data_IF_418591855244
#
_entry.id   IF_418591855244
#
_cell.length_a   1.000
_cell.length_b   1.000
_cell.length_c   1.000
_cell.angle_alpha   90.00
_cell.angle_beta   90.00
_cell.angle_gamma   90.00
#
_symmetry.space_group_name_H-M   'P 1'
#
loop_
_entity.id
_entity.type
_entity.pdbx_description
1 polymer ?
#
# COMPACT_ATOMS: atom_id res chain seq x y z
N UNK A 1 22.38 1.78 -25.38
CA UNK A 1 20.46 2.46 -25.13
C UNK A 1 20.55 1.87 -23.48
N UNK A 2 19.57 3.07 -22.60
CA UNK A 2 19.77 2.95 -21.28
C UNK A 2 18.41 1.70 -20.89
N UNK A 3 18.39 0.60 -19.86
CA UNK A 3 17.51 -0.10 -19.63
C UNK A 3 16.04 0.53 -19.34
N UNK A 4 15.21 0.26 -20.12
CA UNK A 4 13.67 0.49 -19.64
C UNK A 4 13.79 1.05 -18.41
N UNK A 5 13.14 1.81 -17.09
CA UNK A 5 12.68 1.66 -16.42
C UNK A 5 11.27 1.98 -16.18
N UNK A 6 10.46 0.63 -15.58
CA UNK A 6 9.02 0.37 -15.02
C UNK A 6 8.93 0.68 -13.78
N UNK A 7 8.27 1.29 -13.41
CA UNK A 7 7.43 1.64 -12.03
C UNK A 7 6.07 1.08 -11.65
N UNK A 8 6.02 0.32 -10.60
CA UNK A 8 4.67 -0.16 -9.77
C UNK A 8 4.02 0.85 -8.99
N UNK A 9 3.14 2.03 -8.94
CA UNK A 9 2.64 2.74 -8.04
C UNK A 9 1.25 1.96 -7.34
N UNK A 10 1.19 1.47 -6.34
CA UNK A 10 0.03 0.97 -5.33
C UNK A 10 -0.58 2.30 -4.71
N UNK A 11 -1.98 2.21 -4.38
CA UNK A 11 -2.63 3.83 -4.19
C UNK A 11 -3.64 2.59 -3.08
N UNK A 12 -3.70 3.61 -1.89
CA UNK A 12 -4.57 3.79 -1.12
C UNK A 12 -4.72 4.85 -0.61
N UNK A 13 -5.50 5.35 0.31
CA UNK A 13 -6.77 6.76 0.38
C UNK A 13 -6.43 7.08 1.68
N UNK A 14 -5.51 6.17 2.67
CA UNK A 14 -5.56 7.06 4.34
C UNK A 14 -4.02 8.24 4.01
N UNK A 15 -3.10 8.03 3.73
CA UNK A 15 -2.27 8.83 3.62
C UNK A 15 -2.21 10.43 1.83
N UNK A 16 -3.29 9.88 1.60
CA UNK A 16 -3.58 10.64 0.09
C UNK A 16 -3.72 12.56 0.90
N UNK A 17 -3.06 13.42 0.03
CA UNK A 17 -2.82 14.42 0.24
C UNK A 17 -4.24 15.42 0.36
N UNK A 18 -4.42 15.90 1.80
CA UNK A 18 -5.91 16.62 2.03
C UNK A 18 -6.49 16.05 2.31
N UNK A 19 -6.51 14.68 2.98
CA UNK A 19 -7.45 13.41 3.08
C UNK A 19 -7.42 13.63 4.72
N UNK A 20 -7.99 14.70 5.59
CA UNK A 20 -7.81 14.79 7.31
C UNK A 20 -8.79 14.54 8.37
N UNK A 21 -9.79 13.76 7.60
CA UNK A 21 -10.87 13.26 8.18
C UNK A 21 -11.37 11.74 8.02
N UNK A 22 -11.31 11.01 8.71
CA UNK A 22 -12.53 9.70 8.61
C UNK A 22 -13.19 9.48 7.30
N UNK A 23 -14.38 10.21 7.46
CA UNK A 23 -15.32 10.27 6.77
C UNK A 23 -14.75 10.53 5.31
N UNK A 24 -13.66 11.01 4.75
CA UNK A 24 -13.05 10.84 2.93
C UNK A 24 -12.33 10.30 2.88
N UNK A 25 -12.27 9.19 3.55
CA UNK A 25 -11.26 8.25 3.31
C UNK A 25 -12.05 6.74 3.62
N UNK A 26 -13.09 6.18 5.08
CA UNK A 26 -13.65 4.90 5.10
C UNK A 26 -15.54 5.37 4.74
N UNK A 27 -15.34 6.07 3.47
CA UNK A 27 -16.36 6.53 3.02
C UNK A 27 -18.12 5.51 2.78
N UNK A 28 -17.47 4.37 3.37
CA UNK A 28 -18.58 3.44 3.27
C UNK A 28 -19.53 3.42 4.73
N UNK A 29 -18.70 4.15 5.33
CA UNK A 29 -19.53 4.33 6.93
C UNK A 29 -20.65 4.32 7.09
N UNK A 30 -21.94 4.63 7.96
CA UNK A 30 -23.06 4.61 7.76
C UNK A 30 -23.33 6.42 8.45
N UNK A 31 -23.46 6.90 7.51
CA UNK A 31 -23.89 8.36 7.75
C UNK A 31 -23.17 9.67 7.01
N UNK A 32 -22.26 8.76 6.54
CA UNK A 32 -21.17 9.66 5.29
C UNK A 32 -21.94 10.11 3.97
N UNK A 33 -22.26 11.25 3.79
CA UNK A 33 -21.92 12.30 2.94
C UNK A 33 -21.46 12.29 1.24
N UNK A 34 -22.33 11.72 0.07
CA UNK A 34 -21.93 11.43 -1.16
C UNK A 34 -20.95 12.35 -1.47
N UNK A 35 -21.40 13.38 -1.13
CA UNK A 35 -20.44 14.69 -1.36
C UNK A 35 -18.84 14.75 -0.99
N UNK A 36 -18.88 13.78 0.46
CA UNK A 36 -17.30 13.80 1.20
C UNK A 36 -16.61 12.22 0.67
N UNK A 37 -17.41 11.80 0.39
CA UNK A 37 -16.82 10.22 -0.79
C UNK A 37 -16.24 10.77 -1.63
N UNK A 38 -17.23 11.89 -2.74
CA UNK A 38 -16.13 12.41 -4.04
C UNK A 38 -15.48 13.70 -3.71
N UNK A 39 -15.31 14.18 -2.29
CA UNK A 39 -14.22 15.06 -2.82
C UNK A 39 -12.99 14.33 -2.24
N UNK A 40 -12.73 13.15 -1.55
CA UNK A 40 -11.89 12.13 -1.37
C UNK A 40 -11.56 11.59 -2.59
N UNK A 41 -12.36 11.03 -3.28
CA UNK A 41 -11.75 10.39 -4.96
C UNK A 41 -11.26 11.54 -5.70
N UNK A 42 -11.70 13.01 -5.46
CA UNK A 42 -11.12 14.06 -6.46
C UNK A 42 -9.51 14.23 -6.27
N UNK A 43 -9.53 14.13 -4.78
CA UNK A 43 -7.97 14.23 -3.87
C UNK A 43 -7.06 12.85 -4.47
N UNK A 44 -7.42 11.99 -4.14
CA UNK A 44 -6.81 10.67 -4.92
C UNK A 44 -6.58 10.67 -6.19
N UNK A 45 -7.26 11.51 -7.00
CA UNK A 45 -7.14 11.57 -8.54
C UNK A 45 -5.93 12.06 -9.07
N UNK A 46 -6.11 13.30 -8.39
CA UNK A 46 -5.22 14.91 -8.21
C UNK A 46 -3.60 13.85 -7.96
N UNK A 47 -3.63 13.74 -6.59
CA UNK A 47 -2.28 12.92 -6.20
C UNK A 47 -1.46 12.29 -7.30
N UNK A 48 -2.47 10.89 -7.61
CA UNK A 48 -2.61 9.88 -8.49
C UNK A 48 -1.46 10.95 -9.81
N UNK A 49 -2.49 11.74 -10.48
CA UNK A 49 -2.06 12.10 -11.75
C UNK A 49 -0.46 13.21 -11.38
N UNK A 50 -0.50 14.29 -9.54
CA UNK A 50 0.66 14.51 -9.83
C UNK A 50 1.72 13.58 -10.12
N UNK A 51 1.65 12.39 -9.08
CA UNK A 51 2.87 11.57 -9.18
C UNK A 51 3.22 10.98 -10.31
N UNK A 52 2.09 10.58 -11.30
CA UNK A 52 2.31 9.91 -12.37
C UNK A 52 3.59 10.95 -13.37
N UNK A 53 3.01 12.30 -12.99
CA UNK A 53 3.66 13.17 -13.85
C UNK A 53 4.82 13.49 -13.58
N UNK A 54 4.78 13.68 -12.35
CA UNK A 54 6.35 13.61 -11.98
C UNK A 54 7.71 12.64 -11.85
N UNK A 55 7.08 10.85 -11.98
CA UNK A 55 7.29 9.93 -12.08
C UNK A 55 8.19 9.72 -13.67
N UNK A 56 7.05 10.28 -14.47
CA UNK A 56 7.68 10.10 -15.91
C UNK A 56 8.66 11.65 -16.51
N UNK A 57 8.50 12.72 -15.47
CA UNK A 57 9.41 13.76 -16.03
C UNK A 57 10.58 13.52 -15.64
N UNK A 58 10.81 12.84 -14.55
CA UNK A 58 11.94 12.26 -13.62
C UNK A 58 12.72 10.94 -14.50
N UNK A 59 11.96 10.50 -15.53
CA UNK A 59 12.57 9.43 -16.49
C UNK A 59 12.35 7.86 -16.07
N UNK A 60 11.21 8.07 -15.38
CA UNK A 60 10.42 6.29 -15.55
C UNK A 60 9.97 6.59 -16.82
N UNK A 61 10.54 5.18 -17.58
CA UNK A 61 9.66 5.30 -18.86
C UNK A 61 8.13 4.44 -18.82
N UNK A 62 7.88 3.46 -18.58
CA UNK A 62 6.67 3.34 -17.79
C UNK A 62 5.68 2.97 -16.56
N UNK A 63 4.89 3.09 -16.09
CA UNK A 63 3.92 2.97 -15.36
C UNK A 63 2.70 2.21 -15.20
N UNK A 64 2.87 1.23 -13.90
CA UNK A 64 1.60 0.56 -13.42
C UNK A 64 0.92 1.29 -12.19
N UNK A 65 -0.62 1.94 -12.63
CA UNK A 65 -0.65 2.17 -11.08
C UNK A 65 -2.07 1.37 -10.46
N UNK A 66 -1.86 1.07 -9.35
CA UNK A 66 -3.21 -0.10 -9.04
C UNK A 66 -3.85 1.05 -7.89
N UNK A 67 -5.26 1.10 -7.83
CA UNK A 67 -6.19 1.68 -7.02
C UNK A 67 -6.24 0.36 -6.29
N UNK A 68 -6.10 0.48 -4.58
CA UNK A 68 -6.34 -1.18 -3.65
C UNK A 68 -6.86 -0.68 -2.56
N UNK A 69 -7.43 0.55 -2.65
CA UNK A 69 -8.27 1.18 -1.58
C UNK A 69 -9.32 0.19 -1.58
N UNK A 70 -10.07 -0.35 -0.45
CA UNK A 70 -11.44 -0.92 -0.13
C UNK A 70 -11.40 -2.57 -1.36
N UNK A 71 -10.61 -2.73 -2.44
CA UNK A 71 -10.48 -3.49 -3.38
C UNK A 71 -10.46 -2.56 -4.43
N UNK A 72 -10.43 -1.31 -4.54
CA UNK A 72 -10.30 -0.53 -5.85
C UNK A 72 -11.67 0.04 -6.35
N UNK A 73 -11.94 0.80 -7.35
CA UNK A 73 -13.38 1.66 -7.77
C UNK A 73 -13.17 3.09 -7.22
N UNK A 74 -12.14 3.22 -6.68
CA UNK A 74 -11.70 4.99 -6.37
C UNK A 74 -11.52 5.90 -7.73
N UNK A 75 -10.83 5.51 -8.22
CA UNK A 75 -10.19 6.21 -9.67
C UNK A 75 -11.10 5.79 -10.71
N UNK A 76 -11.52 6.96 -11.50
CA UNK A 76 -12.44 7.20 -12.78
C UNK A 76 -11.15 7.54 -13.90
N UNK A 77 -11.07 6.28 -14.97
CA UNK A 77 -10.09 6.50 -16.21
C UNK A 77 -10.50 7.82 -17.10
N UNK A 78 -11.36 8.63 -16.91
CA UNK A 78 -11.85 9.62 -18.40
C UNK A 78 -10.99 10.62 -17.04
N UNK A 79 -10.78 11.06 -16.14
CA UNK A 79 -10.23 11.74 -14.83
C UNK A 79 -8.40 11.46 -14.65
N UNK A 80 -8.57 10.76 -15.43
CA UNK A 80 -6.65 10.17 -15.17
C UNK A 80 -5.90 11.07 -16.26
N UNK A 81 -4.24 10.98 -15.61
CA UNK A 81 -3.58 11.33 -17.02
C UNK A 81 -3.48 10.50 -17.76
N UNK A 82 -3.88 11.41 -19.05
CA UNK A 82 -3.75 10.21 -20.26
C UNK A 82 -2.34 10.63 -21.03
N UNK A 83 -1.04 9.20 -20.86
CA UNK A 83 -0.16 9.25 -21.11
C UNK A 83 0.06 7.45 -21.37
N UNK A 84 0.34 7.08 -22.88
CA UNK A 84 0.33 6.02 -23.49
C UNK A 84 1.82 4.66 -22.46
N UNK A 85 2.58 5.34 -21.36
CA UNK A 85 3.35 5.02 -20.76
C UNK A 85 2.10 4.68 -19.19
N UNK A 86 1.37 4.69 -18.99
CA UNK A 86 0.80 4.65 -18.23
C UNK A 86 -0.31 3.57 -18.15
N UNK A 87 -0.33 2.19 -17.40
CA UNK A 87 -1.44 1.39 -16.97
C UNK A 87 -2.16 1.92 -15.85
N UNK A 88 -3.32 1.82 -15.68
CA UNK A 88 -4.53 2.08 -14.73
C UNK A 88 -4.71 0.80 -14.79
N UNK A 89 -4.63 0.46 -13.25
CA UNK A 89 -5.62 -1.26 -13.10
C UNK A 89 -6.46 -0.50 -12.08
N UNK A 90 -7.71 -0.49 -12.51
CA UNK A 90 -9.27 -0.86 -11.60
C UNK A 90 -9.53 -1.92 -11.48
N UNK A 91 -9.50 -2.27 -10.07
CA UNK A 91 -9.57 -3.60 -9.79
C UNK A 91 -11.52 -4.14 -9.55
N UNK A 92 -12.01 -3.08 -10.02
CA UNK A 92 -13.91 -2.93 -9.31
C UNK A 92 -14.13 -3.31 -11.27
N UNK A 93 -13.13 -3.43 -11.77
CA UNK A 93 -14.26 -4.28 -13.14
C UNK A 93 -14.30 -5.28 -13.63
N UNK A 94 -13.71 -6.25 -12.46
CA UNK A 94 -12.99 -7.37 -13.23
C UNK A 94 -12.41 -7.50 -13.74
N UNK A 95 -11.15 -7.56 -13.15
CA UNK A 95 -9.69 -7.43 -13.50
C UNK A 95 -9.60 -9.35 -14.78
N UNK A 96 -9.67 -9.74 -15.66
CA UNK A 96 -10.06 -10.58 -16.64
C UNK A 96 -8.76 -11.36 -16.71
N UNK A 97 -7.87 -11.02 -15.58
CA UNK A 97 -6.50 -11.91 -15.37
C UNK A 97 -6.50 -12.68 -14.24
N UNK A 98 -6.04 -13.66 -14.04
CA UNK A 98 -5.90 -14.40 -12.41
C UNK A 98 -6.56 -13.42 -11.31
N UNK A 99 -8.00 -12.90 -11.41
CA UNK A 99 -8.68 -12.52 -10.76
C UNK A 99 -8.66 -11.81 -9.28
N UNK A 100 -7.63 -12.55 -8.64
CA UNK A 100 -7.04 -12.68 -7.50
C UNK A 100 -5.64 -12.20 -7.00
N UNK A 101 -4.74 -11.45 -8.46
CA UNK A 101 -3.88 -11.33 -7.59
C UNK A 101 -3.42 -9.52 -6.60
N UNK A 102 -3.29 -9.40 -5.65
CA UNK A 102 -3.02 -8.56 -4.82
C UNK A 102 -2.45 -7.23 -5.84
N UNK A 103 -1.48 -7.26 -6.14
CA UNK A 103 -1.15 -6.26 -7.23
C UNK A 103 -0.83 -7.03 -8.50
N UNK A 104 -2.14 -6.63 -8.94
CA UNK A 104 -1.97 -7.24 -10.65
C UNK A 104 -1.00 -6.42 -11.49
N UNK A 105 -0.19 -6.78 -12.34
CA UNK A 105 0.63 -6.63 -13.14
C UNK A 105 2.22 -6.58 -12.78
N UNK A 106 2.27 -6.81 -11.55
CA UNK A 106 3.36 -6.82 -10.50
C UNK A 106 3.88 -7.88 -11.02
N UNK A 107 5.71 -7.86 -11.75
CA UNK A 107 6.02 -8.69 -11.79
C UNK A 107 7.87 -8.34 -11.65
N UNK A 108 8.73 -9.29 -12.37
CA UNK A 108 10.31 -9.15 -12.30
C UNK A 108 10.60 -8.56 -13.43
N UNK A 109 9.53 -7.76 -14.09
CA UNK A 109 10.00 -6.42 -14.84
C UNK A 109 10.39 -5.62 -14.80
N UNK A 110 9.45 -5.08 -13.09
CA UNK A 110 9.13 -3.73 -12.35
C UNK A 110 10.49 -3.41 -11.71
N UNK A 111 10.82 -2.40 -11.62
CA UNK A 111 12.17 -1.94 -11.21
C UNK A 111 11.94 -1.05 -9.73
N UNK A 112 10.95 -0.93 -9.87
CA UNK A 112 10.83 -0.77 -8.25
C UNK A 112 9.07 -0.32 -7.78
N UNK A 113 9.01 -0.48 -6.50
CA UNK A 113 7.53 -0.32 -5.93
C UNK A 113 7.12 1.49 -5.14
N UNK A 114 6.43 1.75 -5.29
CA UNK A 114 5.54 3.20 -4.39
C UNK A 114 4.58 2.24 -4.28
N UNK A 115 4.12 2.82 -2.78
CA UNK A 115 3.23 2.78 -1.04
C UNK A 115 2.89 4.23 -1.66
N UNK A 116 1.83 4.22 -1.93
CA UNK A 116 1.15 5.65 -2.51
C UNK A 116 0.31 5.69 -1.19
N UNK A 117 -0.27 6.65 -1.09
CA UNK A 117 -1.84 6.78 -0.05
C UNK A 117 -1.89 5.99 1.28
N UNK A 118 -0.56 4.91 1.60
CA UNK A 118 -0.82 4.67 2.76
C UNK A 118 -0.91 4.74 4.72
N UNK A 119 -0.71 3.96 5.22
CA UNK A 119 -0.88 4.45 6.59
C UNK A 119 0.06 3.48 7.32
N UNK A 120 -0.20 3.70 8.94
CA UNK A 120 1.08 2.64 9.36
C UNK A 120 0.50 1.82 9.76
N UNK A 121 0.66 0.76 10.20
CA UNK A 121 0.15 -0.45 10.94
C UNK A 121 -0.71 -0.75 12.41
N UNK A 122 -1.47 -1.47 12.52
CA UNK A 122 -2.84 -1.85 13.82
C UNK A 122 -1.66 -0.90 14.76
N UNK A 123 -2.44 -0.44 15.32
CA UNK A 123 -1.72 -0.10 16.95
C UNK A 123 -0.21 1.06 17.14
N UNK A 124 -0.41 1.78 15.54
CA UNK A 124 0.40 2.22 15.94
C UNK A 124 0.36 3.78 16.54
N UNK A 125 0.74 4.28 17.51
CA UNK A 125 0.00 5.43 18.19
C UNK A 125 0.34 6.82 17.40
N UNK A 126 -0.56 8.06 17.80
CA UNK A 126 0.09 9.01 16.89
C UNK A 126 -0.17 8.74 15.42
N UNK A 127 -1.01 7.70 14.80
CA UNK A 127 -1.43 7.53 13.57
C UNK A 127 -2.78 7.52 13.18
N UNK A 128 -2.67 8.07 11.68
CA UNK A 128 -4.00 8.11 11.61
C UNK A 128 -4.74 7.35 10.69
N UNK A 129 -5.98 6.52 11.19
CA UNK A 129 -6.61 5.24 10.99
C UNK A 129 -5.64 4.27 10.80
N UNK A 130 -4.58 4.14 11.58
CA UNK A 130 -3.74 2.89 11.25
C UNK A 130 -4.84 1.42 11.62
N UNK A 131 -4.42 0.41 10.68
CA UNK A 131 -4.96 -0.85 10.89
C UNK A 131 -4.08 -1.26 9.69
N UNK A 132 -3.95 -3.00 9.91
CA UNK A 132 -3.06 -4.05 9.07
C UNK A 132 -4.27 -4.53 8.41
N UNK A 133 -4.98 -4.33 7.03
CA UNK A 133 -5.94 -5.07 6.08
C UNK A 133 -7.26 -5.04 6.82
N UNK A 134 -7.58 -5.71 7.81
CA UNK A 134 -9.00 -6.13 8.86
C UNK A 134 -8.90 -5.53 10.05
N UNK A 135 -9.98 -4.91 10.08
CA UNK A 135 -10.06 -4.10 11.97
C UNK A 135 -9.55 -5.05 12.82
N UNK A 136 -10.34 -6.17 13.00
CA UNK A 136 -9.90 -7.51 13.56
C UNK A 136 -8.54 -8.13 13.52
N UNK A 137 -7.39 -7.53 12.80
CA UNK A 137 -6.04 -7.62 13.14
C UNK A 137 -5.37 -6.42 13.98
N UNK A 138 -4.64 -7.06 15.24
CA UNK A 138 -4.39 -6.30 15.99
C UNK A 138 -2.45 -5.89 15.73
N UNK A 139 -2.28 -7.14 15.48
CA UNK A 139 -0.71 -7.28 14.72
C UNK A 139 -0.31 -8.34 13.67
N UNK A 140 0.55 -8.00 12.77
CA UNK A 140 0.64 -9.04 11.70
C UNK A 140 2.34 -9.07 11.92
N UNK A 141 2.57 -10.24 11.44
CA UNK A 141 3.90 -10.57 11.82
C UNK A 141 4.45 -12.01 10.70
N UNK A 142 5.81 -11.34 10.49
CA UNK A 142 6.55 -11.84 9.45
C UNK A 142 8.06 -12.47 10.26
N UNK A 143 8.28 -13.53 10.15
CA UNK A 143 9.13 -14.63 11.10
C UNK A 143 9.24 -13.75 12.05
N UNK A 144 8.32 -13.22 12.80
CA UNK A 144 8.01 -13.03 14.41
C UNK A 144 8.63 -11.47 14.55
N UNK A 145 8.92 -10.64 12.91
CA UNK A 145 9.03 -9.27 12.78
C UNK A 145 7.53 -8.58 12.94
N UNK A 146 6.60 -7.65 13.66
CA UNK A 146 5.80 -7.04 13.35
C UNK A 146 6.26 -5.87 11.84
N UNK A 147 4.70 -5.92 11.01
CA UNK A 147 4.63 -5.43 10.47
C UNK A 147 3.26 -5.03 9.84
N UNK A 148 3.04 -3.49 9.29
CA UNK A 148 1.83 -2.90 8.51
C UNK A 148 1.91 -3.58 7.40
N UNK A 149 0.98 -2.83 6.42
CA UNK A 149 0.68 -2.90 5.01
C UNK A 149 1.56 -3.01 3.98
N UNK A 150 3.16 -1.82 4.34
CA UNK A 150 3.76 -1.46 3.58
C UNK A 150 4.58 -3.25 3.48
N UNK A 151 5.24 -3.79 5.12
CA UNK A 151 5.63 -4.66 5.14
C UNK A 151 5.24 -5.97 4.35
N UNK A 152 4.04 -5.88 4.52
CA UNK A 152 3.42 -7.13 3.94
C UNK A 152 3.42 -6.74 2.08
N UNK A 153 3.28 -5.87 1.13
CA UNK A 153 3.00 -5.22 0.27
C UNK A 153 4.77 -5.10 -0.68
N UNK A 154 5.63 -4.81 0.29
CA UNK A 154 7.33 -4.76 -0.31
C UNK A 154 7.40 -6.42 0.08
N UNK A 155 7.25 -7.58 1.07
CA UNK A 155 7.39 -8.82 0.58
C UNK A 155 6.96 -9.30 0.05
N UNK A 156 5.39 -9.27 -0.35
CA UNK A 156 4.88 -9.30 -1.58
C UNK A 156 5.86 -9.26 -3.26
N UNK A 157 6.18 -8.10 -3.13
CA UNK A 157 7.23 -7.84 -3.91
C UNK A 157 8.48 -8.04 -3.81
N UNK A 158 9.34 -8.58 -2.88
CA UNK A 158 10.38 -9.12 -2.71
C UNK A 158 10.59 -10.61 -3.75
N UNK A 159 9.27 -11.21 -3.60
CA UNK A 159 8.99 -12.58 -4.84
C UNK A 159 10.08 -12.33 -6.26
N UNK A 160 9.65 -11.20 -6.64
CA UNK A 160 10.15 -10.96 -7.99
C UNK A 160 11.32 -9.83 -8.00
N UNK A 161 12.02 -9.68 -6.73
CA UNK A 161 13.05 -8.65 -6.73
C UNK A 161 12.62 -7.21 -6.92
N UNK A 162 11.71 -6.86 -6.60
CA UNK A 162 11.22 -5.70 -6.85
C UNK A 162 11.33 -5.00 -5.20
N UNK A 163 12.31 -3.64 -5.55
CA UNK A 163 12.26 -3.15 -3.73
C UNK A 163 11.24 -1.64 -3.88
N UNK A 164 10.64 -1.74 -2.23
CA UNK A 164 10.43 -0.60 -2.29
C UNK A 164 11.24 0.72 -2.32
N UNK A 165 10.57 1.69 -2.72
CA UNK A 165 11.35 2.96 -3.43
C UNK A 165 10.94 4.61 -2.94
N UNK A 166 9.79 4.41 -2.47
CA UNK A 166 9.13 5.41 -2.14
C UNK A 166 7.60 4.80 -1.54
N UNK A 167 7.60 5.49 -0.30
CA UNK A 167 6.29 5.85 0.84
C UNK A 167 5.55 6.62 0.63
N UNK A 168 3.91 6.84 0.44
CA UNK A 168 3.57 7.98 0.70
C UNK A 168 2.29 7.99 1.85
N UNK A 169 2.17 8.97 2.77
CA UNK A 169 1.23 9.08 4.04
C UNK A 169 1.40 9.73 5.29
N UNK A 170 0.95 9.72 6.20
CA UNK A 170 1.17 10.08 7.73
C UNK A 170 2.26 10.18 7.82
N UNK A 171 2.80 11.10 9.36
CA UNK A 171 3.85 10.85 9.65
C UNK A 171 4.28 9.57 10.52
N UNK A 172 3.62 8.65 10.97
CA UNK A 172 3.46 7.70 11.52
C UNK A 172 3.75 6.64 10.98
N UNK A 173 3.17 6.25 9.33
CA UNK A 173 4.06 5.54 8.30
C UNK A 173 5.13 5.94 7.86
N UNK A 174 5.90 7.02 7.86
CA UNK A 174 6.95 7.85 7.11
C UNK A 174 8.34 7.03 8.15
N UNK A 175 7.85 7.14 9.72
CA UNK A 175 8.58 6.53 10.80
C UNK A 175 8.80 5.24 10.43
N UNK A 176 7.06 4.37 10.23
CA UNK A 176 7.76 2.94 9.88
C UNK A 176 8.49 2.61 9.15
N UNK A 177 8.06 3.01 7.90
CA UNK A 177 9.09 2.75 6.81
C UNK A 177 10.55 3.26 6.80
N UNK A 178 10.80 4.26 7.85
CA UNK A 178 12.20 4.78 8.06
C UNK A 178 13.01 3.35 9.03
N UNK A 179 12.05 3.14 9.61
CA UNK A 179 12.57 1.67 10.79
C UNK A 179 12.61 0.22 9.90
N UNK A 180 11.85 0.22 8.96
CA UNK A 180 11.82 -0.95 8.11
C UNK A 180 12.52 -1.15 6.88
N UNK A 181 12.69 0.35 6.27
CA UNK A 181 13.23 0.38 5.01
C UNK A 181 13.96 1.67 4.47
N UNK A 182 15.46 1.61 5.67
CA UNK A 182 16.06 2.81 5.24
C UNK A 182 16.46 3.44 4.66
N UNK A 183 16.50 2.75 3.16
CA UNK A 183 17.04 3.42 1.51
C UNK A 183 15.58 3.29 1.37
N UNK A 184 14.20 3.26 1.84
CA UNK A 184 13.32 4.12 0.81
C UNK A 184 13.12 5.41 1.56
N UNK A 185 12.45 6.17 0.50
CA UNK A 185 12.65 7.41 0.50
C UNK A 185 10.83 7.87 0.97
N UNK A 186 10.17 9.21 2.00
CA UNK A 186 9.04 9.50 2.65
C UNK A 186 8.68 10.30 2.07
N UNK A 187 7.10 10.23 1.87
CA UNK A 187 6.81 11.48 1.99
C UNK A 187 5.54 11.99 2.30
N UNK A 188 5.53 12.48 3.52
CA UNK A 188 4.80 12.98 4.97
C UNK A 188 3.80 13.69 4.78
N UNK A 189 2.54 13.66 4.35
CA UNK A 189 2.02 14.65 3.83
C UNK A 189 0.70 15.44 4.85
N UNK A 190 0.94 14.28 6.17
CA UNK A 190 -0.28 14.82 7.40
C UNK A 190 0.35 14.35 8.41
N UNK A 191 0.24 14.92 9.76
CA UNK A 191 0.66 14.15 10.89
C UNK A 191 -0.93 13.89 11.57
N UNK A 192 -1.26 12.89 12.35
CA UNK A 192 -2.07 12.83 13.22
C UNK A 192 -2.44 13.22 14.74
N UNK A 193 -3.78 13.82 14.65
CA UNK A 193 -4.21 14.55 15.91
C UNK A 193 -5.03 13.78 16.68
N UNK A 194 -5.56 12.72 16.22
CA UNK A 194 -6.64 11.53 17.07
C UNK A 194 -6.19 10.36 15.97
N UNK A 195 -6.80 9.24 16.04
CA UNK A 195 -6.77 8.16 14.75
C UNK A 195 -7.83 8.84 13.73
N UNK A 196 -8.90 9.73 13.76
CA UNK A 196 -10.05 9.77 12.93
C UNK A 196 -9.49 11.46 12.60
N UNK A 197 -8.66 12.06 12.88
CA UNK A 197 -8.12 13.58 12.35
C UNK A 197 -6.58 13.63 12.14
N UNK A 198 -6.64 14.56 11.28
CA UNK A 198 -5.11 15.17 10.49
C UNK A 198 -4.76 16.02 10.74
N UNK A 199 -3.92 16.68 10.75
CA UNK A 199 -3.55 17.99 10.43
C UNK A 199 -2.28 18.05 9.58
N UNK A 200 -2.06 19.31 8.83
CA UNK A 200 -0.87 19.25 8.02
C UNK A 200 -0.78 20.27 6.76
N UNK A 201 -0.28 20.55 6.03
CA UNK A 201 -0.03 21.31 4.51
C UNK A 201 -1.38 21.25 3.67
N UNK A 202 -1.83 22.45 3.27
CA UNK A 202 -2.96 22.05 2.63
C UNK A 202 -2.62 20.80 1.21
N UNK A 203 -3.92 20.42 0.64
CA UNK A 203 -3.62 19.74 -0.62
C UNK A 203 -2.54 19.80 -1.70
N UNK A 204 -2.28 20.92 -1.98
CA UNK A 204 -1.50 21.38 -3.25
C UNK A 204 -0.32 21.25 -2.91
N UNK A 205 0.19 22.00 -1.69
CA UNK A 205 1.42 21.99 -0.93
C UNK A 205 1.88 20.04 -0.80
N UNK A 206 1.30 19.88 -0.40
CA UNK A 206 1.31 18.20 0.43
C UNK A 206 1.39 17.43 -1.00
N UNK A 207 0.74 17.92 -2.10
CA UNK A 207 0.92 17.64 -3.09
C UNK A 207 2.34 17.93 -4.12
N UNK A 208 2.78 19.07 -3.81
CA UNK A 208 3.91 18.69 -4.55
C UNK A 208 5.20 18.66 -3.56
N UNK A 209 4.76 18.73 -2.40
CA UNK A 209 5.84 17.17 -1.46
C UNK A 209 6.20 15.82 -2.49
N UNK A 210 4.95 15.27 -2.38
CA UNK A 210 5.08 14.29 -3.11
C UNK A 210 5.42 14.04 -4.31
N UNK A 211 4.92 14.93 -5.45
CA UNK A 211 5.93 15.10 -6.44
C UNK A 211 7.70 14.78 -6.39
N UNK A 212 7.68 16.18 -5.95
CA UNK A 212 9.48 16.20 -5.55
C UNK A 212 10.12 14.69 -4.92
N UNK A 213 9.12 14.01 -4.12
CA UNK A 213 9.99 13.09 -3.46
C UNK A 213 9.49 11.37 -4.53
N UNK A 214 8.66 11.77 -5.03
CA UNK A 214 8.27 10.63 -6.24
C UNK A 214 10.07 10.92 -7.28
N UNK A 215 9.86 12.15 -7.84
CA UNK A 215 10.57 12.67 -8.63
C UNK A 215 12.34 12.28 -8.53
N UNK A 216 12.63 12.35 -6.73
CA UNK A 216 13.86 11.13 -6.04
C UNK A 216 13.84 10.50 -6.11
N UNK A 217 12.69 9.53 -6.16
CA UNK A 217 13.22 8.35 -5.90
C UNK A 217 13.39 7.58 -7.26
N UNK A 218 12.62 8.27 -8.38
CA UNK A 218 13.03 7.44 -9.52
C UNK A 218 14.57 7.54 -10.14
N UNK A 219 15.00 9.36 -9.79
CA UNK A 219 16.52 9.66 -10.26
C UNK A 219 17.08 8.89 -9.22
N UNK A 220 17.11 8.49 -7.75
CA UNK A 220 17.78 7.52 -6.99
C UNK A 220 17.65 6.24 -7.17
N UNK A 221 16.82 5.72 -7.92
CA UNK A 221 16.40 4.28 -8.65
C UNK A 221 17.70 4.09 -9.71
N UNK A 222 17.27 5.07 -10.62
CA UNK A 222 18.56 5.21 -11.69
C UNK A 222 19.72 4.95 -11.30
N UNK A 223 20.07 5.37 -10.17
CA UNK A 223 21.90 5.36 -10.23
C UNK A 223 22.16 4.47 -8.97
N UNK A 224 20.83 3.37 -8.47
CA UNK A 224 21.50 2.23 -7.50
C UNK A 224 19.69 1.49 -7.23
N UNK A 225 19.66 0.54 -7.45
CA UNK A 225 19.26 -0.74 -6.70
C UNK A 225 19.06 -0.62 -5.28
N UNK A 226 17.82 -0.79 -4.60
CA UNK A 226 17.91 -1.02 -3.33
C UNK A 226 17.86 -2.30 -3.36
N UNK A 227 17.81 -3.09 -1.91
CA UNK A 227 17.75 -4.49 -1.75
C UNK A 227 16.34 -4.55 -1.88
N UNK A 228 15.49 -5.78 -2.13
CA UNK A 228 14.01 -6.07 -2.21
C UNK A 228 13.86 -6.65 -0.63
N UNK A 229 12.81 -5.88 0.27
CA UNK A 229 12.79 -7.05 1.30
C UNK A 229 12.40 -8.80 1.18
N UNK A 230 13.46 -9.30 1.36
CA UNK A 230 12.88 -10.92 1.24
C UNK A 230 13.12 -11.42 2.25
N UNK A 231 11.87 -11.40 3.37
CA UNK A 231 12.17 -11.89 4.67
C UNK A 231 12.73 -14.01 4.34
N UNK A 232 13.73 -14.77 5.16
CA UNK A 232 13.81 -15.58 4.82
C UNK A 232 12.93 -17.11 4.65
N UNK A 233 12.74 -18.02 4.12
CA UNK A 233 11.66 -19.00 3.56
C UNK A 233 12.36 -20.29 4.38
N UNK A 234 11.07 -20.74 4.72
CA UNK A 234 10.25 -20.39 4.83
C UNK A 234 9.59 -19.26 5.95
N UNK A 235 8.90 -18.66 5.62
CA UNK A 235 7.95 -17.31 6.68
C UNK A 235 6.94 -18.32 7.45
N UNK A 236 7.29 -17.65 8.54
CA UNK A 236 5.75 -18.07 9.47
C UNK A 236 5.28 -16.54 9.28
N UNK A 237 3.83 -16.79 9.18
CA UNK A 237 2.87 -15.85 8.89
C UNK A 237 2.08 -15.40 10.21
N UNK A 238 2.09 -14.96 11.46
CA UNK A 238 1.39 -15.00 12.56
C UNK A 238 0.73 -13.40 12.74
N UNK A 239 -1.12 -13.77 12.93
CA UNK A 239 -1.75 -12.74 13.13
C UNK A 239 -2.31 -13.06 14.51
N UNK A 240 -2.20 -11.54 15.27
CA UNK A 240 -3.13 -11.78 16.54
C UNK A 240 -4.82 -10.44 16.12
N UNK A 241 -5.24 -11.40 16.45
CA UNK A 241 -6.94 -11.06 16.64
C UNK A 241 -7.33 -10.36 17.40
N UNK A 242 -8.23 -9.54 17.52
CA UNK A 242 -8.70 -8.77 18.61
C UNK A 242 -9.89 -9.50 19.24
N UNK A 243 -9.96 -10.83 18.97
CA UNK A 243 -11.27 -11.53 19.71
C UNK A 243 -10.92 -13.07 19.52
N UNK A 244 -11.19 -13.71 20.32
CA UNK A 244 -11.39 -15.66 20.02
C UNK A 244 -12.24 -16.07 18.74
N UNK A 245 -13.30 -15.48 18.48
CA UNK A 245 -14.00 -15.63 17.60
C UNK A 245 -13.44 -15.27 16.08
N UNK A 246 -13.02 -14.72 15.87
CA UNK A 246 -12.17 -13.98 14.65
C UNK A 246 -10.78 -14.95 14.66
N UNK A 247 -10.14 -15.46 15.62
CA UNK A 247 -9.24 -16.53 15.46
C UNK A 247 -9.72 -17.93 15.06
N UNK A 248 -10.75 -17.88 15.67
CA UNK A 248 -11.48 -19.55 15.45
C UNK A 248 -11.89 -19.52 14.20
N UNK A 249 -12.28 -18.45 13.47
CA UNK A 249 -13.02 -18.41 12.15
C UNK A 249 -11.48 -18.41 11.28
N UNK A 250 -10.48 -17.92 11.70
CA UNK A 250 -9.28 -18.12 10.67
C UNK A 250 -9.06 -19.75 10.76
N UNK A 251 -8.55 -19.91 11.66
CA UNK A 251 -7.95 -21.53 11.84
C UNK A 251 -9.09 -22.61 11.15
N UNK A 252 -10.05 -22.01 10.86
CA UNK A 252 -10.72 -23.49 9.84
C UNK A 252 -9.84 -23.28 8.67
N UNK A 253 -9.21 -22.59 8.14
CA UNK A 253 -8.61 -22.53 6.99
C UNK A 253 -7.52 -23.43 6.77
N UNK A 254 -7.07 -24.52 5.94
CA UNK A 254 -6.16 -24.97 5.64
C UNK A 254 -5.11 -24.19 5.92
N UNK A 255 -3.87 -25.17 6.84
CA UNK A 255 -2.87 -24.72 6.98
C UNK A 255 -2.43 -23.88 7.89
N UNK A 256 -3.74 -23.18 8.40
CA UNK A 256 -3.11 -22.38 9.54
C UNK A 256 -3.87 -22.82 11.13
N UNK A 257 -3.04 -22.62 11.85
CA UNK A 257 -2.53 -22.80 13.32
C UNK A 257 -2.58 -22.45 14.45
N UNK A 258 -3.69 -22.76 15.79
CA UNK A 258 -3.67 -21.76 16.55
C UNK A 258 -2.78 -21.15 17.28
N UNK A 259 -1.72 -20.44 17.74
CA UNK A 259 -0.95 -20.27 18.71
C UNK A 259 -1.50 -19.94 20.40
N UNK A 260 -2.14 -19.13 20.14
CA UNK A 260 -3.34 -18.85 21.47
C UNK A 260 -4.53 -18.26 21.21
N UNK A 261 -5.48 -18.28 22.38
CA UNK A 261 -7.08 -17.40 22.06
C UNK A 261 -6.60 -16.66 21.16
N UNK A 262 -6.12 -15.84 20.70
CA UNK A 262 -6.65 -14.43 19.78
C UNK A 262 -5.06 -14.46 19.03
N UNK A 263 -4.28 -15.57 18.27
CA UNK A 263 -3.55 -15.56 17.59
C UNK A 263 -3.27 -16.73 16.65
N UNK A 264 -3.05 -16.47 15.41
CA UNK A 264 -3.39 -17.41 13.92
C UNK A 264 -1.86 -17.70 13.84
N UNK A 265 -1.54 -18.66 13.03
CA UNK A 265 0.00 -18.74 12.32
C UNK A 265 -0.60 -19.68 11.17
N UNK A 266 0.23 -19.33 9.90
CA UNK A 266 0.50 -20.36 8.97
C UNK A 266 2.03 -20.04 8.20
N UNK A 267 2.62 -21.34 7.92
CA UNK A 267 3.70 -21.13 7.02
C UNK A 267 3.27 -20.89 5.48
N UNK A 268 4.29 -20.29 4.91
CA UNK A 268 4.24 -19.63 3.84
C UNK A 268 5.31 -19.95 3.14
N UNK A 269 5.83 -20.46 1.84
CA UNK A 269 6.91 -21.19 1.03
C UNK A 269 7.36 -20.46 -0.27
N UNK A 270 6.31 -19.32 -0.53
CA UNK A 270 6.54 -18.17 -1.51
C UNK A 270 6.08 -16.93 -0.94
N UNK A 271 7.43 -16.17 -1.18
CA UNK A 271 7.28 -14.57 -0.27
C UNK A 271 5.39 -13.52 -0.97
N UNK A 272 5.12 -14.19 -2.52
CA UNK A 272 3.80 -13.77 -3.02
C UNK A 272 2.42 -14.91 -2.18
N UNK A 273 2.55 -15.78 -2.30
CA UNK A 273 1.99 -16.09 -1.23
C UNK A 273 1.80 -15.76 0.53
N UNK A 274 2.41 -14.59 0.80
CA UNK A 274 2.27 -13.92 2.26
C UNK A 274 0.54 -13.51 2.17
N UNK A 275 -0.20 -13.23 1.46
CA UNK A 275 -1.22 -12.93 1.08
C UNK A 275 -2.56 -13.90 1.15
N UNK A 276 -1.90 -15.18 0.58
CA UNK A 276 -2.70 -16.06 -0.02
C UNK A 276 -3.73 -16.63 1.17
N UNK A 277 -4.01 -17.18 1.71
CA UNK A 277 -4.38 -17.67 3.13
C UNK A 277 -5.41 -16.35 3.81
N UNK A 278 -5.08 -15.24 3.23
CA UNK A 278 -5.71 -13.91 4.03
C UNK A 278 -7.37 -14.10 3.04
N UNK A 279 -6.68 -13.84 1.57
CA UNK A 279 -7.88 -13.49 0.50
C UNK A 279 -8.13 -15.07 0.00
N UNK A 280 -7.33 -16.36 0.64
CA UNK A 280 -7.96 -17.31 -0.20
C UNK A 280 -7.70 -17.82 -1.55
N UNK A 281 -6.82 -16.69 -1.95
CA UNK A 281 -6.71 -16.75 -3.62
C UNK A 281 -4.80 -16.29 -3.62
N UNK A 282 -4.53 -17.48 -4.06
CA UNK A 282 -2.96 -17.18 -4.13
C UNK A 282 -2.59 -16.65 -5.57
N UNK A 283 -1.25 -16.22 -5.82
CA UNK A 283 -0.56 -16.01 -6.79
C UNK A 283 -0.29 -17.34 -7.36
N UNK A 284 -0.79 -17.35 -8.66
CA UNK A 284 -0.86 -18.70 -9.40
C UNK A 284 1.02 -18.40 -10.11
#
# INVERSE_FOLDING_TARGET
>A
MRPELKIFMHWDMEGVSGLFHREQVWFWEEGVRPEVAEEGRRLLVADINSAAKAALEAGADRLIVCDTHRGGGNIRLPEMLADPRITYLDKSRGYDGPSLRWMPGLDATVDGLMLMGHHAKAGTPRAFLPHTWMLEWTDFRINGQSVGEIGIEACFAGHWGVPLILAQGDEAMAREVEAQFPVSLTACTKRAQSPDLCTGPDAVAARRLTAEQVAKAIRKRRSAKPEPYEPSLPMRVAIRMNSEIAADAAATRPGVRRLDPCTVECEVRRRCDVVKWITGTGVA
#
